data_IF_889561379022
#
_entry.id   IF_889561379022
#
_cell.length_a   1.000
_cell.length_b   1.000
_cell.length_c   1.000
_cell.angle_alpha   90.00
_cell.angle_beta   90.00
_cell.angle_gamma   90.00
#
_symmetry.space_group_name_H-M   'P 1'
#
loop_
_entity.id
_entity.type
_entity.pdbx_description
1 polymer ?
#
# COMPACT_ATOMS: atom_id res chain seq x y z
N UNK A 1 0.32 -5.29 -9.00
CA UNK A 1 0.54 -6.29 -10.57
C UNK A 1 -0.43 -5.96 -11.83
N UNK A 2 -0.14 -6.36 -13.14
CA UNK A 2 -1.76 -6.24 -13.87
C UNK A 2 -2.11 -7.24 -13.97
N UNK A 3 -3.57 -7.40 -13.34
CA UNK A 3 -4.18 -8.93 -13.36
C UNK A 3 -4.89 -8.93 -14.99
N UNK A 4 -4.37 -9.34 -16.20
CA UNK A 4 -5.28 -9.28 -17.42
C UNK A 4 -5.87 -10.69 -17.57
N UNK A 5 -7.20 -10.62 -17.84
CA UNK A 5 -7.95 -12.34 -18.24
C UNK A 5 -8.20 -13.27 -16.87
N UNK A 6 -8.06 -12.36 -15.74
CA UNK A 6 -8.40 -13.04 -14.21
C UNK A 6 -9.86 -13.81 -14.34
N UNK A 7 -10.26 -14.88 -13.91
CA UNK A 7 -10.89 -16.04 -14.02
C UNK A 7 -11.07 -16.28 -12.55
N UNK A 8 -11.88 -16.15 -12.02
CA UNK A 8 -12.04 -17.05 -11.07
C UNK A 8 -13.32 -18.65 -10.97
N UNK A 9 -12.68 -19.51 -10.42
CA UNK A 9 -13.56 -20.91 -10.34
C UNK A 9 -14.40 -20.90 -9.09
N UNK A 10 -13.68 -21.25 -7.99
CA UNK A 10 -14.41 -21.86 -6.86
C UNK A 10 -14.41 -20.19 -6.05
N UNK A 11 -15.27 -19.93 -5.41
CA UNK A 11 -15.57 -18.85 -4.47
C UNK A 11 -16.45 -19.47 -3.44
N UNK A 12 -15.77 -19.31 -1.89
CA UNK A 12 -16.30 -19.79 -0.52
C UNK A 12 -16.16 -18.48 0.22
N UNK A 13 -17.60 -18.65 1.35
CA UNK A 13 -17.49 -17.66 2.25
C UNK A 13 -17.72 -18.13 3.57
N UNK A 14 -16.83 -17.77 4.64
CA UNK A 14 -17.03 -17.84 5.95
C UNK A 14 -17.35 -16.62 7.09
N UNK A 15 -17.14 -17.03 7.49
CA UNK A 15 -17.84 -15.96 8.69
C UNK A 15 -16.90 -15.30 10.06
N UNK A 16 -15.71 -14.42 10.41
CA UNK A 16 -15.26 -14.50 11.40
C UNK A 16 -15.63 -13.56 12.38
N UNK A 17 -15.68 -13.05 13.43
CA UNK A 17 -15.79 -12.89 14.68
C UNK A 17 -14.97 -11.77 15.68
N UNK A 18 -15.47 -10.72 16.16
CA UNK A 18 -14.65 -10.21 17.02
C UNK A 18 -14.35 -11.22 18.61
N UNK A 19 -12.92 -10.88 18.77
CA UNK A 19 -13.03 -11.71 20.18
C UNK A 19 -14.33 -11.63 20.81
N UNK A 20 -14.21 -12.70 22.07
CA UNK A 20 -15.02 -12.12 23.12
C UNK A 20 -14.98 -11.49 23.69
N UNK A 21 -15.82 -11.28 25.07
CA UNK A 21 -15.15 -9.92 25.94
C UNK A 21 -14.16 -10.26 27.05
N UNK A 22 -13.75 -11.63 27.34
CA UNK A 22 -12.93 -12.17 27.78
C UNK A 22 -11.48 -12.30 26.87
N UNK A 23 -12.00 -11.76 25.47
CA UNK A 23 -10.49 -11.61 24.42
C UNK A 23 -10.09 -13.04 24.04
N UNK A 24 -10.62 -13.63 24.41
CA UNK A 24 -10.59 -15.41 23.58
C UNK A 24 -11.43 -15.42 22.47
N UNK A 25 -10.79 -16.30 21.29
CA UNK A 25 -11.48 -16.27 20.22
C UNK A 25 -12.51 -16.80 19.93
N UNK A 26 -13.44 -16.59 18.66
CA UNK A 26 -14.82 -16.90 18.82
C UNK A 26 -14.54 -17.99 17.20
N UNK A 27 -14.78 -18.80 17.86
CA UNK A 27 -14.19 -20.14 16.29
C UNK A 27 -15.49 -19.44 15.42
N UNK A 28 -14.72 -19.21 13.99
CA UNK A 28 -15.85 -18.61 12.66
C UNK A 28 -16.78 -20.01 12.51
N UNK A 29 -18.06 -19.08 11.86
CA UNK A 29 -19.17 -20.01 11.11
C UNK A 29 -18.69 -20.07 10.05
N UNK A 30 -18.19 -21.61 9.70
CA UNK A 30 -18.45 -21.88 8.38
C UNK A 30 -19.00 -22.57 6.80
N UNK A 31 -19.32 -22.10 5.90
CA UNK A 31 -19.69 -22.27 5.21
C UNK A 31 -19.14 -23.59 4.72
N UNK A 32 -19.89 -24.72 4.24
CA UNK A 32 -19.97 -26.74 3.68
C UNK A 32 -20.54 -26.60 2.25
N UNK A 33 -20.18 -25.55 1.38
CA UNK A 33 -20.50 -24.98 0.38
C UNK A 33 -19.89 -24.08 -0.44
N UNK A 34 -19.37 -24.24 -2.15
CA UNK A 34 -19.23 -23.47 -2.90
C UNK A 34 -20.25 -22.66 -3.45
N UNK A 35 -19.34 -20.88 -3.33
CA UNK A 35 -20.75 -20.04 -3.57
C UNK A 35 -20.92 -20.33 -4.92
N UNK A 36 -22.08 -20.29 -5.61
CA UNK A 36 -22.51 -19.81 -6.95
C UNK A 36 -22.98 -18.24 -7.44
N UNK A 37 -21.62 -17.49 -7.87
CA UNK A 37 -21.79 -16.78 -7.94
C UNK A 37 -22.73 -16.19 -9.41
N UNK A 38 -23.75 -15.94 -9.77
CA UNK A 38 -24.51 -15.14 -11.40
C UNK A 38 -23.22 -14.75 -12.10
N UNK A 39 -23.16 -14.19 -13.21
CA UNK A 39 -22.18 -13.36 -14.19
C UNK A 39 -22.34 -12.15 -13.91
N UNK A 40 -23.55 -11.30 -13.10
CA UNK A 40 -22.97 -9.76 -12.20
C UNK A 40 -21.98 -9.72 -11.48
N UNK A 41 -22.39 -10.93 -10.49
CA UNK A 41 -21.89 -10.48 -9.02
C UNK A 41 -20.61 -11.39 -9.46
N UNK A 42 -20.15 -11.90 -10.33
CA UNK A 42 -18.64 -12.78 -10.91
C UNK A 42 -17.76 -11.85 -11.35
N UNK A 43 -18.58 -11.00 -12.39
CA UNK A 43 -17.94 -9.96 -13.51
C UNK A 43 -17.82 -8.97 -12.11
N UNK A 44 -18.65 -8.66 -11.36
CA UNK A 44 -18.17 -7.53 -10.22
C UNK A 44 -17.07 -8.00 -9.00
N UNK A 45 -16.86 -8.93 -8.82
CA UNK A 45 -16.01 -9.65 -7.77
C UNK A 45 -14.62 -9.55 -8.70
N UNK A 46 -14.46 -10.05 -9.99
CA UNK A 46 -13.21 -9.92 -10.59
C UNK A 46 -12.97 -8.43 -11.14
N UNK A 47 -13.74 -7.75 -11.00
CA UNK A 47 -13.59 -6.40 -11.02
C UNK A 47 -12.64 -5.64 -10.40
N UNK A 48 -13.45 -5.80 -8.63
CA UNK A 48 -12.63 -5.74 -7.37
C UNK A 48 -11.18 -6.38 -6.97
N UNK A 49 -11.52 -7.39 -6.93
CA UNK A 49 -9.93 -8.01 -7.55
C UNK A 49 -8.88 -7.37 -7.99
N UNK A 50 -9.71 -6.88 -9.36
CA UNK A 50 -8.43 -6.70 -10.16
C UNK A 50 -7.72 -5.15 -9.97
N UNK A 51 -9.12 -4.45 -9.46
CA UNK A 51 -8.70 -3.15 -9.04
C UNK A 51 -7.77 -2.99 -8.23
N UNK A 52 -7.87 -3.56 -6.85
CA UNK A 52 -7.46 -3.85 -5.74
C UNK A 52 -6.12 -4.30 -6.02
N UNK A 53 -5.84 -5.04 -6.87
CA UNK A 53 -4.26 -5.42 -7.58
C UNK A 53 -3.40 -4.96 -8.08
N UNK A 54 -4.00 -3.67 -8.62
CA UNK A 54 -3.71 -2.81 -9.84
C UNK A 54 -2.44 -2.37 -9.54
N UNK A 55 -1.24 -1.68 -10.28
CA UNK A 55 -0.12 -1.48 -9.95
C UNK A 55 -0.35 0.13 -9.12
N UNK A 56 -1.41 0.97 -9.21
CA UNK A 56 -2.12 1.73 -8.39
C UNK A 56 -2.26 2.18 -7.48
N UNK A 57 -2.93 0.56 -6.84
CA UNK A 57 -3.93 0.00 -5.54
C UNK A 57 -2.98 -0.07 -4.80
N UNK A 58 -2.04 0.31 -3.77
CA UNK A 58 -0.83 -0.06 -3.04
C UNK A 58 -1.06 -1.68 -2.51
N UNK A 59 -1.11 -2.45 -3.87
CA UNK A 59 -0.80 -3.85 -3.38
C UNK A 59 0.74 -3.73 -3.75
N UNK A 60 1.07 -4.37 -2.89
CA UNK A 60 2.21 -5.10 -2.65
C UNK A 60 2.86 -6.18 -2.74
N UNK A 61 4.27 -6.73 -3.53
CA UNK A 61 4.53 -8.02 -3.43
C UNK A 61 5.23 -8.14 -1.92
N UNK A 62 4.79 -9.20 -1.33
CA UNK A 62 5.67 -9.57 0.14
C UNK A 62 6.43 -10.68 0.20
N UNK A 63 7.28 -10.59 0.96
CA UNK A 63 8.28 -11.51 1.05
C UNK A 63 7.64 -12.95 1.83
N UNK A 64 7.46 -14.38 1.58
CA UNK A 64 6.95 -14.97 2.11
C UNK A 64 8.24 -15.93 3.32
N UNK A 65 7.60 -15.62 4.92
CA UNK A 65 8.76 -16.26 5.66
C UNK A 65 8.05 -17.36 6.40
N UNK A 66 6.77 -17.77 6.47
CA UNK A 66 6.49 -18.92 6.89
C UNK A 66 5.78 -20.16 5.97
N UNK A 67 6.50 -21.00 5.77
CA UNK A 67 6.84 -22.27 4.85
C UNK A 67 6.10 -23.35 5.56
N UNK A 68 5.85 -23.72 6.75
CA UNK A 68 5.56 -24.79 7.42
C UNK A 68 3.89 -25.22 6.99
N UNK A 69 3.94 -26.45 7.59
CA UNK A 69 2.12 -26.87 6.79
C UNK A 69 0.86 -26.39 7.36
N UNK A 70 0.99 -25.38 8.17
CA UNK A 70 -0.03 -24.40 8.92
C UNK A 70 0.18 -23.19 8.44
N UNK A 71 1.12 -22.95 7.11
CA UNK A 71 1.34 -21.82 6.56
C UNK A 71 0.20 -21.24 5.24
N UNK A 72 -0.36 -20.39 5.02
CA UNK A 72 -0.95 -19.68 4.13
C UNK A 72 -0.51 -20.47 2.66
N UNK A 73 1.31 -20.45 2.52
CA UNK A 73 1.23 -20.98 1.24
C UNK A 73 1.17 -22.19 1.08
N UNK A 74 1.23 -23.48 2.19
CA UNK A 74 0.77 -24.37 1.78
C UNK A 74 -0.60 -24.58 2.08
N UNK A 75 -1.70 -24.01 2.34
CA UNK A 75 -2.73 -24.15 2.43
C UNK A 75 -3.28 -24.06 0.36
N UNK A 76 -2.15 -22.41 0.04
CA UNK A 76 -2.46 -22.49 -1.57
C UNK A 76 -2.27 -23.64 -1.86
N UNK A 77 -1.02 -24.41 -1.79
CA UNK A 77 -0.24 -25.16 -2.71
C UNK A 77 -1.35 -26.26 -2.52
N UNK A 78 -2.19 -26.79 -1.50
CA UNK A 78 -3.36 -28.21 -1.03
C UNK A 78 -4.05 -27.83 -2.55
N UNK A 79 -4.43 -26.16 -2.59
CA UNK A 79 -5.77 -26.09 -3.35
C UNK A 79 -5.51 -26.12 -4.79
N UNK A 80 -3.96 -25.67 -5.41
CA UNK A 80 -3.80 -25.98 -6.27
C UNK A 80 -3.34 -27.33 -6.75
N UNK A 81 -2.64 -27.93 -5.98
CA UNK A 81 -1.66 -29.46 -6.80
C UNK A 81 -2.47 -29.98 -6.11
N UNK A 82 -3.33 -30.68 -4.77
CA UNK A 82 -3.70 -31.74 -4.46
C UNK A 82 -5.50 -31.91 -4.04
N UNK A 83 -5.88 -30.61 -4.54
CA UNK A 83 -7.13 -30.60 -4.70
C UNK A 83 -7.87 -30.64 -6.49
N UNK A 84 -6.98 -30.23 -7.39
CA UNK A 84 -7.36 -30.22 -9.22
C UNK A 84 -8.60 -29.41 -9.18
N UNK A 85 -9.33 -29.62 -10.29
CA UNK A 85 -10.24 -29.07 -10.93
C UNK A 85 -12.01 -29.80 -10.07
N UNK A 86 -11.22 -31.10 -9.09
CA UNK A 86 -12.69 -31.96 -9.06
C UNK A 86 -12.42 -31.94 -7.49
N UNK A 87 -12.01 -31.44 -6.58
CA UNK A 87 -12.18 -31.83 -5.17
C UNK A 87 -12.88 -30.87 -4.52
N UNK A 88 -13.99 -30.54 -4.64
CA UNK A 88 -15.10 -29.24 -3.88
C UNK A 88 -14.74 -29.29 -2.77
N UNK A 89 -14.60 -30.63 -2.01
CA UNK A 89 -14.76 -31.35 -0.61
C UNK A 89 -13.19 -30.63 0.50
N UNK A 90 -12.56 -30.79 -0.53
CA UNK A 90 -10.70 -30.80 0.13
C UNK A 90 -10.57 -29.30 0.05
N UNK A 91 -11.44 -28.69 -1.43
CA UNK A 91 -11.48 -26.99 -0.84
C UNK A 91 -11.86 -26.33 0.30
N UNK A 92 -13.38 -27.05 0.89
CA UNK A 92 -13.70 -26.57 1.19
C UNK A 92 -13.32 -26.68 2.86
N UNK A 93 -12.17 -27.96 3.23
CA UNK A 93 -11.76 -28.08 4.35
C UNK A 93 -10.51 -27.58 4.54
N UNK A 94 -9.34 -26.95 3.19
CA UNK A 94 -8.78 -25.66 3.59
C UNK A 94 -9.08 -24.36 3.52
N UNK A 95 -10.23 -23.88 3.05
CA UNK A 95 -10.87 -22.69 3.16
C UNK A 95 -11.17 -22.56 4.81
N UNK A 96 -12.11 -23.68 5.38
CA UNK A 96 -11.41 -23.74 7.16
C UNK A 96 -11.02 -23.45 7.66
N UNK A 97 -9.72 -24.52 7.58
CA UNK A 97 -8.59 -23.77 7.91
C UNK A 97 -7.70 -22.64 7.85
N UNK A 98 -8.16 -22.06 6.29
CA UNK A 98 -7.51 -20.62 6.14
C UNK A 98 -8.30 -19.77 7.28
N UNK A 99 -9.36 -19.51 7.37
CA UNK A 99 -11.03 -18.72 7.75
C UNK A 99 -10.37 -19.03 9.85
N UNK A 100 -9.79 -20.31 10.20
CA UNK A 100 -9.61 -20.54 11.40
C UNK A 100 -8.18 -19.92 11.82
N UNK A 101 -7.05 -19.93 10.88
CA UNK A 101 -5.96 -19.21 11.17
C UNK A 101 -6.28 -17.75 10.74
N UNK A 102 -6.74 -16.78 10.12
CA UNK A 102 -7.33 -15.72 10.17
C UNK A 102 -7.54 -15.01 11.33
N UNK A 103 -8.96 -15.72 11.82
CA UNK A 103 -9.25 -15.50 13.21
C UNK A 103 -8.50 -15.43 13.95
N UNK A 104 -7.39 -16.39 14.30
CA UNK A 104 -6.41 -16.89 15.13
C UNK A 104 -5.43 -15.40 15.18
N UNK A 105 -5.25 -15.48 14.04
CA UNK A 105 -3.92 -14.01 13.42
C UNK A 105 -4.47 -12.39 14.49
N UNK A 106 -6.24 -12.62 14.64
CA UNK A 106 -6.72 -11.72 14.87
C UNK A 106 -7.02 -11.00 16.76
N UNK A 107 -5.89 -11.38 17.08
CA UNK A 107 -5.83 -11.05 18.64
C UNK A 107 -6.30 -10.14 19.60
N UNK A 108 -6.79 -9.13 18.61
CA UNK A 108 -7.15 -7.54 19.48
C UNK A 108 -8.70 -7.96 19.28
N UNK A 109 -9.58 -7.57 20.25
CA UNK A 109 -11.01 -6.91 19.78
C UNK A 109 -11.65 -5.17 19.29
N UNK A 110 -10.27 -4.82 18.56
CA UNK A 110 -10.19 -3.84 17.87
C UNK A 110 -10.63 -4.39 16.43
N UNK A 111 -10.06 -5.22 16.42
CA UNK A 111 -10.57 -6.07 14.96
C UNK A 111 -11.76 -6.28 14.77
N UNK A 112 -12.59 -5.84 13.60
CA UNK A 112 -13.66 -6.47 13.69
C UNK A 112 -14.38 -7.45 12.79
N UNK A 113 -15.26 -8.24 13.01
CA UNK A 113 -15.28 -9.24 12.08
C UNK A 113 -15.93 -9.09 11.09
N UNK A 114 -16.42 -10.43 9.99
CA UNK A 114 -17.04 -10.20 8.65
C UNK A 114 -16.92 -11.37 8.13
N UNK A 115 -16.28 -11.24 6.32
CA UNK A 115 -16.36 -12.32 5.88
C UNK A 115 -14.87 -12.56 5.25
N UNK A 116 -14.92 -14.18 5.14
CA UNK A 116 -13.03 -14.12 5.23
C UNK A 116 -14.16 -15.21 3.50
N UNK A 117 -13.26 -14.93 2.43
CA UNK A 117 -13.77 -14.87 1.20
C UNK A 117 -12.09 -15.39 0.77
N UNK A 118 -12.68 -17.30 1.01
CA UNK A 118 -11.56 -18.35 -0.44
C UNK A 118 -11.82 -18.23 -1.88
N UNK A 119 -11.00 -18.26 -2.45
CA UNK A 119 -11.31 -18.22 -3.89
C UNK A 119 -9.86 -18.52 -4.69
N UNK A 120 -10.08 -19.21 -5.72
CA UNK A 120 -8.88 -19.50 -6.74
C UNK A 120 -9.38 -19.59 -8.08
N UNK A 121 -8.55 -19.59 -8.84
CA UNK A 121 -8.62 -19.25 -10.56
C UNK A 121 -7.45 -19.48 -11.32
N UNK A 122 -7.50 -18.54 -12.57
CA UNK A 122 -6.40 -18.39 -13.41
C UNK A 122 -6.59 -17.21 -13.97
N UNK A 123 -5.09 -16.76 -14.55
CA UNK A 123 -5.19 -15.34 -15.32
C UNK A 123 -3.82 -14.71 -16.28
N UNK A 124 -3.89 -14.11 -17.03
CA UNK A 124 -2.78 -14.20 -17.98
C UNK A 124 -2.70 -14.94 -19.22
N UNK A 125 -2.07 -14.86 -20.07
CA UNK A 125 -1.39 -15.67 -21.07
C UNK A 125 0.19 -15.19 -21.14
N UNK A 126 0.86 -16.71 -20.87
CA UNK A 126 0.30 -17.63 -20.37
C UNK A 126 -0.39 -17.74 -19.34
N UNK A 127 -1.40 -18.98 -18.77
CA UNK A 127 -2.05 -18.71 -17.82
C UNK A 127 -1.64 -19.32 -16.79
N UNK A 128 -1.65 -18.31 -15.59
CA UNK A 128 -1.07 -18.95 -14.20
C UNK A 128 -2.09 -19.23 -13.12
N UNK A 129 -2.12 -20.14 -12.63
CA UNK A 129 -2.83 -20.17 -11.21
C UNK A 129 -2.33 -19.40 -10.36
N UNK A 130 -3.58 -19.17 -9.28
CA UNK A 130 -3.99 -18.47 -8.11
C UNK A 130 -4.75 -19.02 -7.33
N UNK A 131 -4.42 -18.31 -5.66
CA UNK A 131 -5.16 -18.66 -4.51
C UNK A 131 -5.76 -17.13 -4.03
N UNK A 132 -6.15 -16.96 -3.67
CA UNK A 132 -6.44 -15.58 -2.86
C UNK A 132 -7.96 -15.77 -1.82
N UNK A 133 -7.11 -15.05 -0.43
CA UNK A 133 -8.37 -14.58 0.52
C UNK A 133 -8.92 -13.14 0.46
N UNK A 134 -9.74 -12.67 1.02
CA UNK A 134 -10.50 -11.38 1.17
C UNK A 134 -10.87 -11.75 2.65
N UNK A 135 -9.81 -10.98 3.20
CA UNK A 135 -11.20 -10.44 4.82
C UNK A 135 -11.73 -9.11 4.28
N UNK A 136 -13.33 -9.12 4.67
CA UNK A 136 -14.02 -8.02 4.22
C UNK A 136 -14.57 -7.84 5.02
N UNK A 137 -14.84 -6.61 5.90
CA UNK A 137 -15.87 -5.99 6.57
C UNK A 137 -16.96 -5.59 6.65
N UNK A 138 -18.13 -5.70 7.20
CA UNK A 138 -19.63 -5.68 6.66
C UNK A 138 -20.23 -4.42 7.03
N UNK A 139 -21.18 -4.13 6.44
CA UNK A 139 -21.58 -2.63 6.26
C UNK A 139 -23.53 -2.33 6.69
N UNK A 140 -24.05 -1.60 6.82
CA UNK A 140 -25.41 -1.98 6.63
C UNK A 140 -25.55 -0.59 5.54
N UNK A 141 -26.67 -0.74 4.87
CA UNK A 141 -27.17 0.08 4.02
C UNK A 141 -28.84 0.00 3.19
N UNK A 142 -29.44 0.56 2.76
CA UNK A 142 -30.74 0.63 2.43
C UNK A 142 -30.73 -0.15 0.75
N UNK A 143 -31.61 -1.04 0.40
CA UNK A 143 -31.96 -1.21 -1.26
C UNK A 143 -33.15 -0.62 -1.47
N UNK A 144 -33.18 0.14 -2.75
CA UNK A 144 -34.87 0.05 -3.07
C UNK A 144 -35.06 -1.41 -3.79
N UNK A 145 -35.81 -1.85 -3.25
CA UNK A 145 -36.92 -2.79 -4.41
C UNK A 145 -38.52 -2.20 -4.76
N UNK A 146 -38.03 -2.56 -5.79
CA UNK A 146 -39.27 -1.78 -6.98
C UNK A 146 -40.36 -3.48 -7.07
N UNK A 147 -41.39 -3.17 -6.21
CA UNK A 147 -42.42 -4.51 -6.69
C UNK A 147 -43.55 -3.86 -7.39
N UNK A 148 -43.60 -4.04 -8.74
CA UNK A 148 -44.91 -3.43 -9.37
C UNK A 148 -45.05 -1.86 -9.33
N UNK A 149 -45.67 -1.30 -8.22
CA UNK A 149 -45.92 0.08 -8.62
C UNK A 149 -45.81 0.47 -7.00
N UNK A 150 -44.74 -0.02 -6.00
CA UNK A 150 -44.39 0.17 -5.03
C UNK A 150 -42.93 0.57 -5.05
N UNK A 151 -42.22 1.77 -4.35
CA UNK A 151 -41.05 1.78 -4.14
C UNK A 151 -40.77 1.54 -2.74
N UNK A 152 -39.81 0.47 -2.56
CA UNK A 152 -40.12 -0.10 -0.51
C UNK A 152 -38.13 0.00 -0.75
N UNK A 153 -38.39 0.36 0.63
CA UNK A 153 -36.85 0.91 0.76
C UNK A 153 -36.66 -0.49 2.12
N UNK A 154 -35.92 -1.11 1.85
CA UNK A 154 -35.05 -2.51 2.33
C UNK A 154 -33.87 -2.25 3.18
N UNK A 155 -33.84 -1.98 4.17
CA UNK A 155 -32.67 -2.03 5.19
C UNK A 155 -31.66 -3.21 5.02
N UNK A 156 -30.59 -3.42 4.78
CA UNK A 156 -29.87 -4.46 4.54
C UNK A 156 -28.43 -4.38 5.36
N UNK A 157 -28.50 -5.49 6.21
CA UNK A 157 -27.35 -5.74 7.50
C UNK A 157 -26.14 -6.51 6.70
N UNK A 158 -25.17 -6.44 6.68
CA UNK A 158 -24.29 -7.31 6.14
C UNK A 158 -23.83 -7.43 4.90
N UNK A 159 -24.16 -6.37 4.31
CA UNK A 159 -23.07 -5.84 3.06
C UNK A 159 -21.54 -5.67 3.26
N UNK A 160 -20.82 -6.21 2.48
CA UNK A 160 -19.62 -6.07 2.20
C UNK A 160 -18.97 -5.84 0.29
N UNK A 161 -17.80 -5.67 0.39
CA UNK A 161 -16.84 -5.39 -0.77
C UNK A 161 -17.37 -4.30 -0.99
N UNK A 162 -18.00 -3.50 -0.77
CA UNK A 162 -18.84 -1.89 -1.52
C UNK A 162 -17.66 -1.23 -1.69
N UNK A 163 -17.77 -0.57 -3.38
CA UNK A 163 -17.14 0.54 -3.63
C UNK A 163 -16.77 1.46 -2.87
N UNK A 164 -17.31 1.94 -2.15
CA UNK A 164 -17.03 3.77 -1.34
C UNK A 164 -15.72 3.43 -0.55
N UNK A 165 -16.09 2.49 0.47
CA UNK A 165 -15.02 2.42 1.42
C UNK A 165 -14.01 0.98 1.39
N UNK A 166 -13.91 0.22 0.80
CA UNK A 166 -13.05 -0.61 0.44
C UNK A 166 -12.47 -1.17 1.67
N UNK A 167 -13.58 -1.55 2.50
CA UNK A 167 -13.39 -2.32 4.09
C UNK A 167 -12.93 -3.84 3.78
N UNK A 168 -11.34 -3.75 3.03
CA UNK A 168 -11.40 -5.22 2.76
C UNK A 168 -9.66 -5.22 2.51
N UNK A 169 -9.49 -6.54 3.03
CA UNK A 169 -7.67 -6.83 2.63
C UNK A 169 -7.78 -7.86 1.37
N UNK A 170 -7.01 -8.18 0.29
CA UNK A 170 -6.42 -9.43 -0.16
C UNK A 170 -4.91 -9.49 0.41
N UNK A 171 -4.87 -11.36 0.10
CA UNK A 171 -3.63 -11.45 0.21
C UNK A 171 -3.91 -12.58 -1.21
N UNK A 172 -2.96 -12.41 -2.13
CA UNK A 172 -3.14 -12.98 -3.38
C UNK A 172 -2.28 -14.15 -3.22
N UNK A 173 -1.95 -15.22 -3.71
CA UNK A 173 -0.82 -16.05 -4.09
C UNK A 173 -0.40 -16.31 -5.52
N UNK A 174 0.34 -16.67 -5.70
CA UNK A 174 0.57 -17.39 -7.14
C UNK A 174 1.93 -18.44 -7.07
N UNK A 175 1.64 -19.76 -7.59
CA UNK A 175 2.96 -20.41 -7.03
C UNK A 175 3.80 -19.98 -8.46
N UNK A 176 4.95 -20.02 -8.36
CA UNK A 176 6.58 -19.96 -9.19
C UNK A 176 6.92 -21.25 -10.15
N UNK A 177 8.02 -21.48 -10.09
CA UNK A 177 8.44 -23.26 -10.46
C UNK A 177 8.04 -24.23 -9.43
N UNK A 178 7.57 -25.15 -10.03
CA UNK A 178 7.06 -26.39 -9.49
C UNK A 178 8.90 -27.28 -8.17
N UNK A 179 9.72 -26.76 -9.07
CA UNK A 179 10.80 -27.29 -8.69
C UNK A 179 11.49 -26.43 -6.95
N UNK A 180 10.94 -25.01 -7.44
CA UNK A 180 11.10 -24.24 -5.86
C UNK A 180 10.12 -24.09 -4.92
N UNK A 181 9.73 -25.31 -4.94
CA UNK A 181 8.32 -26.14 -3.69
C UNK A 181 7.57 -24.59 -3.30
N UNK A 182 7.14 -24.38 -2.02
CA UNK A 182 7.25 -23.37 -1.50
C UNK A 182 8.13 -21.79 -1.31
N UNK A 183 9.02 -22.37 -1.73
CA UNK A 183 9.53 -21.10 -1.66
C UNK A 183 9.46 -20.47 -3.00
N UNK A 184 9.29 -20.88 -4.22
CA UNK A 184 8.85 -20.56 -5.61
C UNK A 184 7.96 -19.52 -5.20
N UNK A 185 6.65 -19.48 -4.40
CA UNK A 185 5.51 -18.59 -4.42
C UNK A 185 5.67 -16.96 -4.14
N UNK A 186 5.00 -16.57 -5.13
CA UNK A 186 4.90 -14.76 -4.61
C UNK A 186 3.09 -14.64 -4.06
N UNK A 187 3.79 -13.72 -3.28
CA UNK A 187 2.39 -13.07 -2.37
C UNK A 187 2.45 -11.90 -2.28
N UNK A 188 0.83 -11.56 -3.15
CA UNK A 188 0.62 -9.82 -3.09
C UNK A 188 -0.33 -9.40 -1.98
N UNK A 189 0.16 -8.80 -1.49
CA UNK A 189 -1.21 -7.66 -0.13
C UNK A 189 -1.53 -6.81 -0.20
N UNK A 190 -2.93 -6.48 -0.48
CA UNK A 190 -4.05 -5.23 -0.69
C UNK A 190 -4.37 -5.21 0.84
N UNK A 191 -4.39 -4.02 0.60
CA UNK A 191 -4.62 -3.40 2.10
C UNK A 191 -4.99 -1.83 1.93
N UNK A 192 -6.27 -1.31 1.99
CA UNK A 192 -6.72 0.15 1.64
C UNK A 192 -6.52 0.92 3.22
N UNK A 193 -5.93 0.16 4.03
CA UNK A 193 -5.68 0.94 5.45
C UNK A 193 -4.41 1.14 5.56
N UNK A 194 -3.11 0.79 4.66
CA UNK A 194 -1.86 0.75 4.45
C UNK A 194 -1.59 2.36 4.15
N UNK A 195 -2.37 3.73 4.11
CA UNK A 195 -1.99 4.80 3.79
C UNK A 195 -1.89 5.56 5.61
N UNK A 196 -1.46 5.98 5.17
CA UNK A 196 -1.25 7.81 5.42
C UNK A 196 -0.96 8.09 7.77
N UNK A 197 -2.48 7.53 7.87
CA UNK A 197 -3.69 8.21 8.75
C UNK A 197 -3.87 7.31 9.96
N UNK A 198 -3.99 6.01 9.88
CA UNK A 198 -4.32 4.84 10.72
C UNK A 198 -3.81 3.91 10.83
N UNK A 199 -3.28 3.69 12.44
CA UNK A 199 -2.43 3.36 13.24
C UNK A 199 -2.37 1.70 12.79
N UNK A 200 -0.87 1.66 12.61
CA UNK A 200 -0.02 0.79 11.74
C UNK A 200 0.08 -0.84 12.39
N UNK A 201 -0.57 -1.46 13.87
CA UNK A 201 -0.76 -2.24 13.99
C UNK A 201 -2.07 -2.99 13.69
N UNK A 202 -2.85 -2.31 12.57
CA UNK A 202 -4.53 -3.12 12.14
C UNK A 202 -4.08 -3.55 11.19
N UNK A 203 -2.77 -3.25 10.26
CA UNK A 203 -3.08 -4.70 8.86
C UNK A 203 -1.80 -5.35 9.74
N UNK A 204 -0.56 -5.53 10.55
CA UNK A 204 0.22 -6.44 10.66
C UNK A 204 -0.34 -8.06 10.93
N UNK A 205 -1.34 -7.54 11.65
CA UNK A 205 -1.86 -9.13 11.53
C UNK A 205 -2.24 -9.92 10.62
N UNK A 206 -2.58 -8.65 9.36
CA UNK A 206 -2.92 -9.72 8.11
C UNK A 206 -2.09 -10.24 7.30
N UNK A 207 -0.65 -9.19 6.95
CA UNK A 207 0.28 -9.63 6.07
C UNK A 207 1.38 -10.67 6.81
N UNK A 208 1.24 -9.95 8.62
CA UNK A 208 2.34 -10.95 9.26
C UNK A 208 1.74 -12.58 10.30
N UNK A 209 1.12 -12.20 10.71
CA UNK A 209 0.47 -13.25 11.63
C UNK A 209 -0.39 -14.22 10.83
N UNK A 210 -0.97 -13.91 9.88
CA UNK A 210 -2.01 -14.56 9.21
C UNK A 210 -1.49 -15.23 7.75
N UNK A 211 -0.65 -14.31 6.86
CA UNK A 211 -0.84 -14.48 5.44
C UNK A 211 1.12 -15.10 5.47
N UNK A 212 1.59 -15.00 6.94
CA UNK A 212 3.13 -15.45 7.32
C UNK A 212 4.06 -14.21 6.17
N UNK A 213 4.14 -13.37 6.16
CA UNK A 213 5.01 -12.46 4.79
C UNK A 213 5.87 -10.82 5.53
N UNK A 214 6.96 -10.74 5.21
CA UNK A 214 7.11 -9.84 5.34
C UNK A 214 7.28 -8.13 4.26
N UNK A 215 7.88 -7.20 4.39
CA UNK A 215 8.51 -6.79 3.45
C UNK A 215 9.74 -6.93 3.16
N UNK A 216 9.67 -6.86 1.75
CA UNK A 216 10.44 -7.23 0.51
C UNK A 216 12.19 -6.36 1.15
N UNK A 217 13.12 -6.90 1.08
CA UNK A 217 14.76 -5.95 2.11
C UNK A 217 15.04 -5.15 1.53
N UNK A 218 14.51 -4.89 0.46
CA UNK A 218 15.24 -3.25 -0.67
C UNK A 218 14.37 -1.97 -0.73
N UNK A 219 13.48 -1.85 0.45
CA UNK A 219 13.29 -0.94 0.73
C UNK A 219 13.80 0.26 1.05
N UNK A 220 14.63 -0.26 1.47
CA UNK A 220 16.05 1.02 1.84
C UNK A 220 16.36 1.56 0.34
N UNK A 221 17.00 1.03 -0.50
CA UNK A 221 17.44 1.23 -1.69
C UNK A 221 16.09 1.60 -2.40
N UNK A 222 14.82 1.53 -2.70
CA UNK A 222 14.04 2.03 -3.47
C UNK A 222 13.31 3.67 -2.75
N UNK A 223 13.39 3.85 -1.49
CA UNK A 223 13.23 4.77 -0.89
C UNK A 223 14.34 5.77 -0.94
N UNK A 224 15.75 5.25 -0.99
CA UNK A 224 16.93 6.20 -1.18
C UNK A 224 16.92 6.53 -3.29
N UNK A 225 16.40 5.66 -3.56
CA UNK A 225 15.97 5.85 -5.27
C UNK A 225 14.97 6.82 -5.86
N UNK A 226 13.84 6.69 -4.96
CA UNK A 226 12.84 7.59 -5.00
C UNK A 226 12.97 8.78 -4.76
N UNK A 227 13.88 8.95 -3.75
CA UNK A 227 13.78 10.29 -3.15
C UNK A 227 15.08 11.51 -4.58
N UNK A 228 16.18 10.44 -4.61
CA UNK A 228 17.20 10.69 -5.55
C UNK A 228 16.53 11.01 -7.56
N UNK A 229 15.96 10.07 -7.51
CA UNK A 229 15.36 10.53 -9.04
C UNK A 229 14.32 11.63 -8.70
N UNK A 230 12.94 11.85 -7.84
CA UNK A 230 12.42 12.87 -7.29
C UNK A 230 13.24 14.31 -7.40
N UNK A 231 14.19 14.37 -6.87
CA UNK A 231 15.39 15.32 -7.17
C UNK A 231 15.78 15.69 -8.43
N UNK A 232 16.13 14.68 -8.89
CA UNK A 232 16.43 14.87 -10.36
C UNK A 232 15.38 15.30 -11.45
N UNK A 233 14.09 14.58 -11.24
CA UNK A 233 13.25 15.35 -12.28
C UNK A 233 13.11 16.74 -11.57
N UNK A 234 12.67 17.40 -10.36
CA UNK A 234 12.27 18.73 -10.09
C UNK A 234 13.54 19.28 -10.41
N UNK A 235 15.02 19.42 -10.22
CA UNK A 235 16.19 20.02 -10.88
C UNK A 235 15.77 20.14 -12.58
N UNK A 236 15.75 19.35 -13.05
CA UNK A 236 15.21 19.92 -15.17
C UNK A 236 14.13 19.82 -15.04
N UNK A 237 13.12 19.97 -14.33
CA UNK A 237 11.68 20.79 -14.66
C UNK A 237 11.95 22.04 -14.97
N UNK A 238 10.96 22.58 -15.47
CA UNK A 238 10.81 23.73 -15.55
C UNK A 238 9.73 25.26 -15.20
N UNK A 239 9.71 24.46 -13.66
CA UNK A 239 9.13 24.62 -12.76
C UNK A 239 10.07 26.29 -11.94
N UNK A 240 9.11 27.07 -11.42
CA UNK A 240 9.50 28.24 -11.05
C UNK A 240 10.41 28.05 -9.54
N UNK A 241 11.66 28.50 -9.12
CA UNK A 241 12.80 27.97 -8.26
C UNK A 241 11.78 27.81 -6.78
N UNK A 242 10.90 28.85 -6.36
CA UNK A 242 10.04 28.55 -5.54
C UNK A 242 9.05 27.26 -5.52
N UNK A 243 8.74 27.33 -6.06
CA UNK A 243 8.06 25.69 -6.65
C UNK A 243 8.97 24.40 -6.16
N UNK A 244 10.18 24.53 -6.85
CA UNK A 244 11.31 23.24 -6.65
C UNK A 244 11.80 23.23 -5.13
N UNK A 245 11.66 24.42 -4.45
CA UNK A 245 12.09 24.51 -2.94
C UNK A 245 10.68 23.74 -2.59
N UNK A 246 9.82 24.26 -2.94
CA UNK A 246 8.30 23.32 -2.10
C UNK A 246 8.20 21.88 -2.10
N UNK A 247 8.73 21.47 -3.37
CA UNK A 247 8.45 20.21 -3.99
C UNK A 247 9.42 19.32 -3.18
N UNK A 248 10.90 19.93 -3.16
CA UNK A 248 11.89 19.50 -2.48
C UNK A 248 11.02 19.02 -0.79
N UNK A 249 11.03 20.36 -0.41
CA UNK A 249 10.44 20.22 1.34
C UNK A 249 9.26 19.16 1.14
N UNK A 250 8.08 18.82 0.43
CA UNK A 250 7.53 17.92 0.61
C UNK A 250 8.03 16.39 0.70
N UNK A 251 8.85 16.56 -0.48
CA UNK A 251 9.87 14.68 -0.63
C UNK A 251 10.32 14.53 0.57
N UNK A 252 10.85 15.65 1.16
CA UNK A 252 11.58 15.70 2.59
C UNK A 252 10.75 14.75 3.44
N UNK A 253 9.06 15.81 3.77
CA UNK A 253 8.25 15.00 4.52
C UNK A 253 7.64 13.96 4.07
N UNK A 254 7.27 13.48 3.03
CA UNK A 254 6.89 12.72 2.51
C UNK A 254 7.43 11.52 3.06
N UNK A 255 9.14 11.46 3.12
CA UNK A 255 10.22 10.03 3.08
C UNK A 255 10.30 10.17 4.84
N UNK A 256 10.64 11.23 5.26
CA UNK A 256 11.03 11.12 6.58
C UNK A 256 9.89 11.04 7.76
N UNK A 257 8.99 12.08 7.50
CA UNK A 257 8.29 12.48 8.17
C UNK A 257 6.77 11.63 8.35
N UNK A 258 6.17 11.25 7.67
CA UNK A 258 4.69 10.48 7.41
C UNK A 258 5.13 8.82 7.67
N UNK A 259 3.92 8.59 8.50
CA UNK A 259 4.43 7.00 9.60
C UNK A 259 3.62 6.07 8.48
N UNK A 260 3.16 5.91 7.13
CA UNK A 260 2.60 5.09 6.20
C UNK A 260 3.73 4.40 5.93
N UNK A 261 4.29 2.59 6.32
CA UNK A 261 5.28 1.90 6.02
C UNK A 261 5.31 1.55 4.77
N UNK A 262 4.35 2.10 3.61
CA UNK A 262 4.78 2.59 2.15
C UNK A 262 4.28 3.78 1.65
N UNK A 263 4.45 3.75 0.55
CA UNK A 263 3.91 4.70 -0.20
C UNK A 263 3.86 4.58 -1.92
N UNK A 264 3.38 4.89 -2.73
CA UNK A 264 3.01 5.00 -4.13
C UNK A 264 3.86 6.32 -4.64
N UNK A 265 5.17 6.58 -6.25
CA UNK A 265 5.02 7.47 -7.06
C UNK A 265 3.88 8.39 -7.03
N UNK A 266 3.16 8.02 -7.49
CA UNK A 266 1.40 8.47 -7.63
C UNK A 266 1.12 9.36 -6.77
N UNK A 267 0.97 8.98 -5.32
CA UNK A 267 0.51 8.97 -4.21
C UNK A 267 1.49 10.52 -3.84
N UNK A 268 2.81 10.51 -3.72
CA UNK A 268 3.53 12.10 -4.10
C UNK A 268 3.12 12.77 -4.96
N UNK A 269 3.08 12.27 -6.30
CA UNK A 269 2.57 13.09 -7.30
C UNK A 269 1.23 14.06 -7.52
N UNK A 270 0.24 13.17 -6.88
CA UNK A 270 -1.02 13.76 -6.83
C UNK A 270 -1.19 15.26 -5.46
N UNK A 271 -0.50 14.45 -4.39
CA UNK A 271 -0.24 15.14 -3.14
C UNK A 271 0.28 16.51 -3.35
N UNK A 272 1.62 16.28 -4.02
CA UNK A 272 2.52 17.82 -4.12
C UNK A 272 3.54 17.97 -5.29
N UNK A 273 2.71 17.57 -6.20
CA UNK A 273 3.25 17.82 -8.06
C UNK A 273 1.93 18.37 -8.67
N UNK A 274 2.28 19.85 -9.28
CA UNK A 274 1.18 20.19 -9.86
C UNK A 274 0.73 19.48 -11.25
N UNK A 275 -0.65 19.56 -11.48
CA UNK A 275 -0.96 18.52 -12.58
C UNK A 275 -0.22 18.69 -13.66
N UNK A 276 0.02 19.53 -14.19
CA UNK A 276 0.80 20.03 -15.23
C UNK A 276 1.94 18.64 -15.79
N UNK A 277 2.53 18.54 -14.62
CA UNK A 277 3.92 18.00 -14.64
C UNK A 277 3.81 16.31 -13.62
N UNK A 278 2.93 15.45 -13.75
CA UNK A 278 2.62 14.64 -13.17
C UNK A 278 2.64 13.57 -13.67
N UNK A 279 2.36 13.83 -15.37
CA UNK A 279 2.54 12.81 -16.66
C UNK A 279 3.88 12.53 -16.88
N UNK A 280 4.86 13.79 -16.88
CA UNK A 280 5.98 13.82 -16.94
C UNK A 280 7.29 13.23 -16.44
N UNK A 281 6.35 13.53 -14.59
CA UNK A 281 6.99 12.68 -13.32
C UNK A 281 6.54 11.14 -13.67
N UNK A 282 5.79 10.79 -13.74
CA UNK A 282 5.16 9.30 -13.81
C UNK A 282 6.41 8.60 -15.14
N UNK A 283 6.51 9.09 -15.90
CA UNK A 283 7.07 8.71 -17.64
C UNK A 283 8.42 8.92 -16.95
N UNK A 284 8.78 9.65 -16.24
CA UNK A 284 10.45 10.06 -15.78
C UNK A 284 10.54 8.46 -15.07
N UNK A 285 10.14 8.26 -14.05
CA UNK A 285 10.54 7.13 -13.00
C UNK A 285 10.43 6.02 -13.85
N UNK A 286 9.41 5.71 -15.02
CA UNK A 286 9.06 4.76 -15.24
C UNK A 286 10.54 4.47 -16.37
N UNK A 287 11.10 5.18 -16.92
CA UNK A 287 11.98 5.19 -17.55
C UNK A 287 13.27 4.98 -17.03
N UNK A 288 13.44 5.36 -15.58
CA UNK A 288 14.33 5.16 -14.62
C UNK A 288 14.14 3.86 -14.03
N UNK A 289 13.45 2.96 -14.65
CA UNK A 289 13.10 1.74 -13.68
C UNK A 289 13.03 1.75 -12.32
N UNK A 290 12.16 2.48 -12.00
CA UNK A 290 11.41 3.03 -10.73
C UNK A 290 10.20 2.18 -10.56
N UNK A 291 9.81 0.87 -9.62
CA UNK A 291 8.40 0.41 -9.71
C UNK A 291 7.55 1.06 -9.14
N UNK A 292 5.97 1.33 -10.23
CA UNK A 292 5.27 1.06 -10.55
C UNK A 292 4.08 0.96 -8.86
N UNK A 293 4.35 -0.10 -8.46
CA UNK A 293 3.97 -0.61 -7.37
C UNK A 293 4.13 -0.24 -6.13
N UNK A 294 3.28 -0.13 -4.65
CA UNK A 294 4.02 0.28 -3.70
C UNK A 294 5.15 -0.20 -3.43
N UNK A 295 5.86 0.66 -2.31
CA UNK A 295 7.39 0.42 -1.71
C UNK A 295 7.43 1.02 -0.44
N UNK A 296 8.18 -0.02 0.27
CA UNK A 296 8.13 0.00 1.22
C UNK A 296 9.17 1.56 1.45
N UNK A 297 8.66 1.99 2.98
CA UNK A 297 9.59 3.68 3.36
C UNK A 297 10.09 2.87 4.34
N UNK A 298 11.38 3.13 3.96
CA UNK A 298 12.41 3.20 4.78
C UNK A 298 13.96 3.99 4.23
N UNK A 299 13.98 4.76 5.52
CA UNK A 299 15.48 5.34 5.66
C UNK A 299 16.50 5.15 6.00
N UNK A 300 16.77 4.11 6.15
CA UNK A 300 18.16 3.36 6.60
C UNK A 300 19.43 4.01 5.59
N UNK A 301 19.17 3.38 4.27
CA UNK A 301 20.29 4.18 3.38
C UNK A 301 20.33 5.07 3.47
N UNK A 302 19.09 6.53 3.99
CA UNK A 302 20.01 7.48 3.37
C UNK A 302 20.41 8.58 4.44
N UNK A 303 20.80 8.06 5.63
CA UNK A 303 22.15 8.24 6.43
C UNK A 303 22.17 9.83 6.60
N UNK A 304 22.56 10.39 5.96
CA UNK A 304 23.19 12.04 6.78
C UNK A 304 21.95 13.12 5.38
N UNK A 305 21.52 12.31 4.76
CA UNK A 305 20.82 13.36 3.55
C UNK A 305 19.34 13.67 4.39
N UNK A 306 19.21 13.05 4.92
CA UNK A 306 17.55 13.70 5.95
C UNK A 306 18.11 14.13 6.86
N UNK A 307 19.80 14.44 7.46
CA UNK A 307 19.60 15.49 8.55
C UNK A 307 19.84 17.08 8.35
N UNK A 308 20.72 16.85 7.14
CA UNK A 308 21.01 18.43 6.99
C UNK A 308 20.10 18.79 5.29
N UNK A 309 19.81 19.96 5.20
CA UNK A 309 19.80 20.38 4.06
C UNK A 309 20.81 20.95 3.62
N UNK A 310 20.97 21.01 2.16
CA UNK A 310 22.36 21.46 1.74
C UNK A 310 21.94 22.59 0.51
N UNK A 311 22.26 24.06 0.79
CA UNK A 311 21.88 25.10 -0.02
C UNK A 311 23.41 25.66 -0.48
N UNK A 312 23.24 25.74 -2.30
CA UNK A 312 24.43 26.12 -2.94
C UNK A 312 24.41 27.14 -3.55
N UNK A 313 25.03 28.12 -3.28
CA UNK A 313 25.20 30.01 -4.03
C UNK A 313 26.27 29.95 -4.94
N UNK A 314 26.09 29.76 -5.83
CA UNK A 314 27.10 29.41 -7.14
C UNK A 314 28.69 28.67 -7.04
N UNK A 315 29.71 28.61 -6.83
CA UNK A 315 30.66 27.46 -6.95
C UNK A 315 31.27 27.22 -5.40
N UNK A 316 31.14 28.77 -5.03
CA UNK A 316 31.77 28.70 -3.88
C UNK A 316 31.91 29.12 -2.33
N UNK A 317 30.25 28.87 -2.16
CA UNK A 317 29.49 28.84 -1.21
C UNK A 317 28.78 27.92 -1.11
N UNK A 318 28.28 27.41 0.10
CA UNK A 318 27.63 26.22 0.78
C UNK A 318 26.75 26.76 1.97
N UNK A 319 25.44 26.61 2.33
CA UNK A 319 25.06 26.73 3.59
C UNK A 319 24.35 25.41 3.30
N UNK A 320 24.28 25.10 5.30
CA UNK A 320 23.33 23.81 5.60
C UNK A 320 23.13 24.25 6.87
N UNK A 321 21.69 23.40 6.79
CA UNK A 321 20.79 23.23 7.86
C UNK A 321 20.19 22.25 8.15
N UNK A 322 19.75 21.81 9.45
CA UNK A 322 19.11 20.53 9.73
C UNK A 322 17.65 21.35 9.43
N UNK A 323 16.46 20.50 8.95
CA UNK A 323 15.02 20.80 8.44
C UNK A 323 14.54 21.63 9.94
N UNK A 324 14.68 20.52 10.85
CA UNK A 324 14.08 21.21 11.97
C UNK A 324 14.75 22.42 12.35
N UNK A 325 15.50 23.54 12.28
CA UNK A 325 15.80 24.37 12.35
C UNK A 325 15.04 25.45 11.55
N UNK A 326 14.90 24.97 10.76
CA UNK A 326 14.40 25.64 9.17
C UNK A 326 12.82 25.42 9.70
N UNK A 327 12.16 24.36 9.71
CA UNK A 327 11.06 24.23 10.35
C UNK A 327 10.41 25.15 11.68
N UNK A 328 11.28 25.41 12.49
CA UNK A 328 11.24 26.22 14.06
C UNK A 328 12.00 27.29 13.73
N UNK A 329 11.69 27.99 12.80
CA UNK A 329 12.24 29.27 12.73
C UNK A 329 13.89 29.53 12.92
N UNK A 330 14.54 28.53 13.72
CA UNK A 330 15.69 28.83 14.23
C UNK A 330 16.95 30.00 13.39
N UNK A 331 16.51 28.92 11.81
CA UNK A 331 17.18 29.44 10.71
C UNK A 331 16.09 30.07 9.90
N UNK A 332 16.17 30.94 9.13
CA UNK A 332 15.70 31.98 7.95
C UNK A 332 15.93 32.11 6.66
N UNK A 333 15.64 31.38 5.67
CA UNK A 333 16.24 31.91 4.36
C UNK A 333 15.10 32.09 3.26
N UNK A 334 15.90 33.77 3.14
CA UNK A 334 14.68 34.50 2.43
C UNK A 334 15.51 35.45 0.98
N UNK A 335 14.66 35.11 -0.11
CA UNK A 335 15.00 36.06 -1.35
C UNK A 335 14.79 37.62 -0.66
N UNK A 336 15.85 38.51 -1.00
CA UNK A 336 15.60 40.13 -0.86
C UNK A 336 15.92 41.20 -1.79
N UNK A 337 15.60 42.15 -2.27
CA UNK A 337 16.76 43.36 -2.91
C UNK A 337 17.71 43.41 -2.63
N UNK A 338 19.17 43.76 -3.06
CA UNK A 338 20.79 43.80 -2.93
C UNK A 338 20.44 45.45 -2.03
N UNK A 339 19.53 46.60 -3.03
CA UNK A 339 19.22 47.79 -2.15
C UNK A 339 19.23 47.43 -0.44
N UNK A 340 18.09 46.49 -0.22
CA UNK A 340 17.48 46.94 1.05
C UNK A 340 18.76 45.80 2.37
N UNK A 341 19.76 45.38 1.38
CA UNK A 341 20.80 44.60 2.29
C UNK A 341 22.20 45.56 2.29
N UNK A 342 22.23 46.51 1.38
CA UNK A 342 23.21 47.91 0.67
C UNK A 342 24.17 47.57 -0.04
N UNK A 343 23.37 47.01 -1.37
CA UNK A 343 23.80 46.89 -2.40
C UNK A 343 23.19 47.81 -3.34
N UNK A 344 24.09 48.04 -4.35
CA UNK A 344 24.02 49.50 -5.58
C UNK A 344 22.53 49.09 -6.63
N UNK A 345 22.38 47.96 -6.90
CA UNK A 345 21.01 47.31 -7.54
C UNK A 345 19.69 46.74 -6.90
N UNK A 346 19.21 46.26 -7.66
CA UNK A 346 17.67 45.82 -7.97
C UNK A 346 17.82 44.01 -7.53
N UNK A 347 18.84 43.56 -7.86
CA UNK A 347 19.71 42.42 -7.40
C UNK A 347 18.74 41.31 -6.50
N UNK A 348 18.45 40.52 -7.17
CA UNK A 348 18.08 39.50 -5.70
C UNK A 348 18.62 38.62 -4.89
N UNK A 349 19.63 39.56 -3.69
CA UNK A 349 20.18 38.37 -2.87
C UNK A 349 19.40 37.34 -2.03
N UNK A 350 20.66 36.50 -1.61
CA UNK A 350 20.09 35.87 -0.41
C UNK A 350 20.38 36.45 1.04
N UNK A 351 19.16 36.25 1.76
CA UNK A 351 19.02 36.51 3.14
C UNK A 351 19.11 34.98 3.80
N UNK A 352 20.38 34.94 4.75
CA UNK A 352 20.51 33.53 5.51
C UNK A 352 20.89 34.28 7.18
N UNK A 353 19.25 34.15 8.29
CA UNK A 353 19.02 34.64 9.56
C UNK A 353 19.45 33.34 10.21
N UNK A 354 20.42 33.41 11.29
CA UNK A 354 20.17 32.27 12.16
C UNK A 354 20.22 32.74 13.59
N UNK A 355 19.35 32.23 14.13
CA UNK A 355 18.63 33.06 15.36
C UNK A 355 19.24 31.66 16.66
N UNK A 356 20.67 31.39 16.40
CA UNK A 356 21.70 30.53 17.23
C UNK A 356 22.66 31.34 17.22
N UNK A 357 23.62 31.09 18.30
CA UNK A 357 25.02 31.56 18.61
C UNK A 357 25.94 30.41 17.53
N UNK A 358 26.90 31.06 17.06
CA UNK A 358 27.94 29.96 16.66
C UNK A 358 28.72 28.77 17.74
N UNK A 359 28.65 27.60 17.79
CA UNK A 359 29.61 26.98 19.13
C UNK A 359 30.80 26.46 18.57
N UNK A 360 30.60 26.34 16.96
CA UNK A 360 32.09 25.94 17.15
C UNK A 360 32.31 25.77 15.24
N UNK A 361 33.30 26.18 14.82
CA UNK A 361 34.23 26.18 13.68
C UNK A 361 34.66 24.81 12.99
N UNK A 362 34.13 24.61 12.13
CA UNK A 362 34.51 23.22 11.39
C UNK A 362 35.43 23.03 9.83
#
# INVERSE_FOLDING_TARGET
MILENLRVNRVIMHEIFKRNNDRELVTPSYSDSIEILDAEAKATFQMRVTDALSAQSKSMEMRITELDDLSVVASAEKIIFEVGATGDQKFIDVSKSLAFKLAKAQTSRRYLGGVVIVFDGKFGVPERHFVGVIKAETQSGFRRLRDKEKILTQFLNDIFLTPAQRLYKIGFLIPGKQSDGRSGWSCFIFDSNITSNQRESAAQYFYESFMGCTFPSNGAYETSKFFDLTKKFVRNSDLEPEKKRDINDALFTFVKVEQSPTFTSQEFAEKYLPLEVRDGFSSFLQSNKFPERAVVRDVSDMGTRLKRRKFKFGSDAEFSASPEALRNKKVEIKTVEAKKLGGDDDEPWTQIIVRQQMTDQL
#
